data_IF_055542954792
#
_entry.id   IF_055542954792
#
_cell.length_a   1.000
_cell.length_b   1.000
_cell.length_c   1.000
_cell.angle_alpha   90.00
_cell.angle_beta   90.00
_cell.angle_gamma   90.00
#
_symmetry.space_group_name_H-M   'P 1'
#
loop_
_entity.id
_entity.type
_entity.pdbx_description
1 polymer ?
#
# COMPACT_ATOMS: atom_id res chain seq x y z
N UNK A 1 -26.10 -26.17 0.06
CA UNK A 1 -24.59 -25.50 0.78
C UNK A 1 -24.42 -24.55 0.16
N UNK A 2 -24.35 -23.37 1.02
CA UNK A 2 -23.89 -21.77 0.55
C UNK A 2 -22.33 -21.99 0.14
N UNK A 3 -22.33 -21.88 -0.90
CA UNK A 3 -20.48 -21.51 -1.57
C UNK A 3 -20.09 -20.19 -1.00
N UNK A 4 -19.11 -20.03 -0.56
CA UNK A 4 -18.59 -19.05 -0.20
C UNK A 4 -17.74 -18.43 -1.18
N UNK A 5 -19.13 -17.10 -1.80
CA UNK A 5 -18.02 -16.75 -2.70
C UNK A 5 -16.77 -15.99 -1.96
N UNK A 6 -15.55 -16.17 -2.94
CA UNK A 6 -14.14 -15.54 -2.57
C UNK A 6 -14.27 -13.90 -3.13
N UNK A 7 -13.86 -13.47 -2.25
CA UNK A 7 -13.91 -12.07 -2.19
C UNK A 7 -12.41 -11.53 -3.46
N UNK A 8 -13.22 -11.08 -3.67
CA UNK A 8 -12.32 -10.23 -5.11
C UNK A 8 -11.14 -9.41 -4.27
N UNK A 9 -9.77 -9.02 -4.74
CA UNK A 9 -8.78 -9.22 -4.84
C UNK A 9 -8.09 -8.14 -5.74
N UNK A 10 -7.52 -6.74 -5.61
CA UNK A 10 -6.64 -5.74 -6.11
C UNK A 10 -5.55 -5.21 -5.82
N UNK A 11 -4.33 -5.68 -6.01
CA UNK A 11 -3.11 -5.24 -5.59
C UNK A 11 -2.88 -3.70 -5.93
N UNK A 12 -2.31 -2.76 -5.82
CA UNK A 12 -1.79 -1.46 -5.89
C UNK A 12 -0.20 -1.91 -5.50
N UNK A 13 0.56 -1.40 -6.59
CA UNK A 13 1.98 -1.64 -6.73
C UNK A 13 2.25 0.11 -7.03
N UNK A 14 3.04 0.49 -5.66
CA UNK A 14 3.23 1.36 -5.77
C UNK A 14 4.94 2.07 -5.25
N UNK A 15 6.06 2.90 -6.16
CA UNK A 15 7.26 2.88 -6.58
C UNK A 15 7.52 4.38 -6.65
N UNK A 16 6.74 5.27 -6.37
CA UNK A 16 7.22 6.43 -6.14
C UNK A 16 6.58 7.03 -4.76
N UNK A 17 7.42 7.47 -4.15
CA UNK A 17 7.23 8.56 -2.51
C UNK A 17 7.20 9.95 -3.14
N UNK A 18 7.82 10.50 -1.88
CA UNK A 18 8.02 12.22 -2.27
C UNK A 18 7.91 12.98 -3.56
N UNK A 19 9.12 11.95 -4.35
CA UNK A 19 9.28 12.34 -6.18
C UNK A 19 8.27 12.42 -6.51
N UNK A 20 7.14 11.67 -6.29
CA UNK A 20 6.22 12.46 -7.18
C UNK A 20 4.76 11.72 -6.58
N UNK A 21 4.33 12.96 -5.48
CA UNK A 21 3.39 12.71 -4.84
C UNK A 21 1.97 12.00 -5.39
N UNK A 22 1.85 12.64 -7.05
CA UNK A 22 0.55 11.97 -7.02
C UNK A 22 0.70 10.33 -7.44
N UNK A 23 1.33 9.95 -7.65
CA UNK A 23 1.63 9.12 -7.85
C UNK A 23 1.93 7.71 -6.77
N UNK A 24 2.07 8.45 -5.31
CA UNK A 24 1.84 8.31 -4.32
C UNK A 24 0.87 8.02 -3.65
N UNK A 25 0.37 9.09 -3.65
CA UNK A 25 -1.66 9.25 -3.00
C UNK A 25 -2.40 8.87 -3.96
N UNK A 26 -2.38 8.75 -5.14
CA UNK A 26 -3.80 7.86 -6.14
C UNK A 26 -4.13 6.64 -6.04
N UNK A 27 -2.85 5.68 -5.35
CA UNK A 27 -3.06 4.44 -5.34
C UNK A 27 -3.93 4.22 -4.05
N UNK A 28 -3.84 4.96 -2.80
CA UNK A 28 -4.53 4.79 -1.73
C UNK A 28 -5.94 5.44 -1.95
N UNK A 29 -6.05 6.48 -2.61
CA UNK A 29 -7.84 6.70 -3.49
C UNK A 29 -7.91 5.33 -3.90
N UNK A 30 -7.72 4.77 -4.77
CA UNK A 30 -7.96 3.68 -5.49
C UNK A 30 -8.51 2.37 -4.54
N UNK A 31 -7.38 2.77 -3.67
CA UNK A 31 -7.78 1.23 -2.66
C UNK A 31 -8.89 1.32 -1.76
N UNK A 32 -8.85 2.67 -1.35
CA UNK A 32 -9.68 3.23 -0.29
C UNK A 32 -11.35 2.64 -1.56
N UNK A 33 -11.31 3.39 -2.68
CA UNK A 33 -12.67 3.18 -3.34
C UNK A 33 -13.38 1.14 -3.61
N UNK A 34 -11.84 0.78 -3.43
CA UNK A 34 -11.86 -0.92 -3.45
C UNK A 34 -12.53 -1.19 -2.18
N UNK A 35 -12.08 -0.92 -1.41
CA UNK A 35 -12.67 -1.45 0.57
C UNK A 35 -14.24 -1.09 0.64
N UNK A 36 -14.37 0.25 0.15
CA UNK A 36 -15.97 0.40 0.27
C UNK A 36 -16.66 -0.01 -1.19
N UNK A 37 -16.08 -1.01 -1.66
CA UNK A 37 -16.78 -2.08 -2.47
C UNK A 37 -17.08 -3.39 -1.93
N UNK A 38 -16.00 -3.32 -0.70
CA UNK A 38 -15.84 -5.09 -0.32
C UNK A 38 -14.80 -5.52 -1.08
N UNK A 39 -14.03 -4.95 -1.71
CA UNK A 39 -12.97 -5.97 -2.41
C UNK A 39 -12.01 -5.44 -1.19
N UNK A 40 -11.03 -6.86 -1.64
CA UNK A 40 -9.82 -6.43 -0.26
C UNK A 40 -8.86 -5.91 -1.34
N UNK A 41 -8.22 -4.90 -0.66
CA UNK A 41 -7.31 -4.10 -1.60
C UNK A 41 -6.38 -4.01 -0.46
N UNK A 42 -5.00 -4.79 -1.33
CA UNK A 42 -3.18 -4.91 -1.10
C UNK A 42 -2.63 -3.95 -1.57
N UNK A 43 -2.09 -2.68 -0.72
CA UNK A 43 -1.09 -1.37 -1.63
C UNK A 43 0.51 -2.21 -0.87
N UNK A 44 1.22 -2.30 -2.16
CA UNK A 44 2.47 -3.06 -2.14
C UNK A 44 3.72 -2.00 -2.68
N UNK A 45 4.61 -1.26 -1.21
CA UNK A 45 5.40 -0.20 -1.36
C UNK A 45 6.80 -0.86 -2.18
N UNK A 46 7.14 -0.40 -3.15
CA UNK A 46 8.62 -0.59 -3.68
C UNK A 46 9.53 0.18 -3.57
N UNK A 47 11.03 0.11 -3.81
CA UNK A 47 11.82 0.97 -3.86
C UNK A 47 11.28 2.40 -2.90
N UNK A 48 11.69 3.53 -3.80
CA UNK A 48 11.09 4.57 -2.52
C UNK A 48 10.06 4.76 -2.34
N UNK A 49 8.75 4.24 -2.35
CA UNK A 49 7.80 4.36 -2.07
C UNK A 49 8.16 3.68 -1.17
N UNK A 50 8.77 2.61 -0.53
CA UNK A 50 8.70 1.76 1.60
C UNK A 50 8.76 3.62 2.42
N UNK A 51 9.92 4.44 1.95
CA UNK A 51 9.52 5.36 2.99
C UNK A 51 7.94 6.15 3.32
N UNK A 52 7.29 5.68 2.43
CA UNK A 52 5.77 5.92 2.86
C UNK A 52 5.04 5.11 3.98
N UNK A 53 5.53 4.10 4.55
CA UNK A 53 5.44 3.68 5.46
C UNK A 53 6.25 4.31 7.17
N UNK A 54 7.26 4.80 6.70
CA UNK A 54 7.95 5.52 7.44
C UNK A 54 7.45 6.29 8.80
N UNK A 55 7.00 5.97 9.74
CA UNK A 55 6.65 7.24 10.74
C UNK A 55 7.13 8.48 10.05
N UNK A 56 5.76 9.02 10.29
CA UNK A 56 5.69 10.75 10.14
C UNK A 56 6.64 11.21 8.35
N UNK A 57 6.35 10.29 7.54
CA UNK A 57 6.72 10.39 6.61
C UNK A 57 5.67 11.27 5.67
N UNK A 58 4.58 10.45 5.71
CA UNK A 58 3.34 10.62 4.95
C UNK A 58 2.64 12.17 5.20
N UNK A 59 2.94 12.80 6.54
CA UNK A 59 2.48 13.78 6.82
C UNK A 59 3.59 15.08 6.10
N UNK A 60 4.16 14.78 4.88
CA UNK A 60 4.74 15.41 4.12
C UNK A 60 4.50 15.38 2.77
N UNK A 61 3.64 14.84 2.63
CA UNK A 61 3.24 13.87 1.37
C UNK A 61 1.99 14.51 0.68
N UNK A 62 1.68 15.68 0.09
CA UNK A 62 0.67 16.27 -0.97
C UNK A 62 0.72 16.63 -2.13
N UNK A 63 -0.44 16.26 -2.78
CA UNK A 63 -0.25 16.37 -3.97
C UNK A 63 -1.86 17.82 -4.42
N UNK A 64 -1.69 18.44 -5.32
CA UNK A 64 -2.72 19.76 -5.68
C UNK A 64 -4.13 18.66 -6.26
N UNK A 65 -5.13 19.16 -5.83
CA UNK A 65 -6.27 18.17 -5.81
C UNK A 65 -6.66 16.68 -5.29
N UNK A 66 -5.89 17.01 -4.57
CA UNK A 66 -6.07 15.09 -3.91
C UNK A 66 -5.79 15.77 -2.39
N UNK A 67 -6.51 14.58 -1.54
CA UNK A 67 -6.53 14.90 -0.08
C UNK A 67 -5.06 14.23 0.35
N UNK A 68 -4.33 14.88 1.75
CA UNK A 68 -3.39 14.43 2.24
C UNK A 68 -3.02 12.48 2.09
N UNK A 69 -1.71 12.54 1.68
CA UNK A 69 -2.18 10.96 1.68
C UNK A 69 -1.58 10.54 3.75
N UNK A 70 -1.74 11.41 4.28
CA UNK A 70 -1.99 10.88 5.94
C UNK A 70 -3.60 10.50 6.28
N UNK A 71 -4.35 10.99 5.53
CA UNK A 71 -5.89 11.06 5.75
C UNK A 71 -6.21 9.55 4.92
N UNK A 72 -5.38 9.37 4.05
CA UNK A 72 -5.93 8.04 2.69
C UNK A 72 -5.54 6.91 3.67
N UNK A 73 -4.08 7.09 3.90
CA UNK A 73 -3.53 6.03 4.43
C UNK A 73 -4.33 5.22 5.81
N UNK A 74 -4.56 6.31 6.51
CA UNK A 74 -5.48 6.35 8.20
C UNK A 74 -6.96 5.35 7.96
N UNK A 75 -7.75 5.94 6.42
CA UNK A 75 -8.62 5.55 6.27
C UNK A 75 -8.67 4.08 5.47
N UNK A 76 -7.54 3.90 4.85
CA UNK A 76 -7.20 2.65 4.32
C UNK A 76 -6.66 1.23 5.36
N UNK A 77 -6.09 1.50 6.52
CA UNK A 77 -5.54 0.95 6.97
C UNK A 77 -6.52 0.56 8.13
N UNK A 78 -7.59 1.79 8.76
CA UNK A 78 -8.68 1.73 9.67
C UNK A 78 -9.82 0.30 9.22
N UNK A 79 -10.22 0.88 7.59
CA UNK A 79 -10.25 -0.27 6.71
C UNK A 79 -10.51 -1.42 6.51
N UNK A 80 -9.35 -2.23 7.05
CA UNK A 80 -8.69 -3.63 6.74
C UNK A 80 -7.60 -3.60 5.83
N UNK A 81 -7.07 -2.11 5.14
CA UNK A 81 -6.05 -2.41 3.81
C UNK A 81 -4.58 -3.28 4.37
N UNK A 82 -4.26 -3.98 3.28
CA UNK A 82 -2.96 -4.62 3.61
C UNK A 82 -2.05 -3.60 2.93
N UNK A 83 -0.88 -3.64 4.16
CA UNK A 83 0.41 -2.45 3.51
C UNK A 83 1.43 -3.44 3.58
N UNK A 84 2.08 -3.78 2.17
CA UNK A 84 3.39 -4.34 2.51
C UNK A 84 4.31 -4.13 1.83
N UNK A 85 6.05 -4.11 2.25
CA UNK A 85 7.06 -2.98 2.19
C UNK A 85 7.40 -4.81 1.18
N UNK A 86 8.46 -4.27 0.29
CA UNK A 86 9.75 -4.91 -0.02
C UNK A 86 11.03 -4.50 0.83
N UNK A 87 11.32 -5.92 1.58
CA UNK A 87 12.68 -6.22 2.07
C UNK A 87 13.72 -5.26 1.98
N UNK A 88 14.39 -5.85 0.69
CA UNK A 88 15.56 -5.34 0.61
C UNK A 88 15.61 -3.54 0.32
N UNK A 89 14.47 -2.88 -0.54
CA UNK A 89 13.95 -1.76 -0.38
C UNK A 89 14.31 -1.42 1.33
N UNK A 90 13.89 -1.39 2.17
CA UNK A 90 13.90 -1.07 3.45
C UNK A 90 15.17 -1.16 3.92
N UNK A 91 15.90 -2.39 3.80
CA UNK A 91 17.30 -2.52 4.13
C UNK A 91 18.11 -1.62 3.27
N UNK A 92 17.91 -1.59 2.20
CA UNK A 92 19.00 -0.45 1.68
C UNK A 92 19.02 1.07 2.01
N UNK A 93 17.96 1.51 2.87
CA UNK A 93 17.17 2.75 3.13
C UNK A 93 17.62 2.70 4.65
N UNK A 94 17.97 1.71 5.06
CA UNK A 94 18.36 1.67 6.55
C UNK A 94 17.25 2.31 7.69
N UNK A 95 16.14 1.25 7.01
CA UNK A 95 14.66 1.83 7.93
C UNK A 95 14.80 0.96 8.91
N UNK A 96 14.85 1.01 10.33
CA UNK A 96 14.76 0.17 11.30
C UNK A 96 12.98 -0.47 11.21
N UNK A 97 12.48 -1.50 11.88
CA UNK A 97 11.45 -1.64 12.16
C UNK A 97 10.33 -0.97 12.67
N UNK A 98 11.43 -0.43 14.03
CA UNK A 98 10.53 0.22 14.99
C UNK A 98 10.34 1.84 14.30
N UNK A 99 10.82 2.35 13.19
CA UNK A 99 10.58 3.39 12.23
C UNK A 99 8.94 3.26 11.46
N UNK A 100 8.74 1.60 11.36
CA UNK A 100 7.52 1.89 10.18
C UNK A 100 6.10 1.35 10.61
N UNK A 101 5.21 1.88 10.44
CA UNK A 101 4.09 1.86 11.30
C UNK A 101 3.81 -0.11 11.12
N UNK A 102 2.99 0.27 12.53
CA UNK A 102 2.73 -1.00 13.29
C UNK A 102 1.88 -2.06 12.06
N UNK A 103 0.73 -1.55 11.38
CA UNK A 103 0.51 -2.52 10.12
C UNK A 103 1.65 -2.49 8.82
N UNK A 104 2.28 -1.79 8.60
CA UNK A 104 3.29 -2.28 7.36
C UNK A 104 3.94 -3.36 7.67
N UNK A 105 3.88 -4.44 6.44
CA UNK A 105 4.73 -6.02 6.82
C UNK A 105 5.32 -5.89 5.66
N UNK A 106 6.70 -6.11 6.41
CA UNK A 106 8.11 -6.34 5.08
C UNK A 106 7.77 -7.77 4.62
N UNK A 107 7.62 -8.24 3.14
CA UNK A 107 7.72 -9.03 2.75
C UNK A 107 9.29 -9.18 1.87
N UNK A 108 9.31 -10.84 1.13
CA UNK A 108 10.15 -11.14 0.34
C UNK A 108 9.33 -11.36 -1.10
N UNK A 109 10.09 -11.35 -1.84
CA UNK A 109 9.60 -11.58 -3.20
C UNK A 109 8.73 -12.36 -3.65
N UNK A 110 9.04 -13.81 -3.23
CA UNK A 110 8.35 -14.88 -2.97
C UNK A 110 6.66 -14.77 -2.63
N UNK A 111 6.55 -13.72 -1.44
CA UNK A 111 5.26 -13.78 -1.18
C UNK A 111 4.74 -12.28 -1.81
N UNK A 112 4.96 -11.74 -2.13
CA UNK A 112 4.81 -10.64 -3.59
C UNK A 112 4.24 -11.41 -4.39
N UNK A 113 4.93 -12.50 -5.24
CA UNK A 113 4.42 -13.36 -5.73
C UNK A 113 3.29 -13.73 -5.47
N UNK A 114 2.77 -14.74 -4.22
CA UNK A 114 1.82 -15.45 -4.00
C UNK A 114 0.60 -14.22 -4.07
N UNK A 115 0.79 -13.07 -3.54
CA UNK A 115 0.33 -12.09 -3.93
C UNK A 115 -0.62 -11.64 -5.06
N UNK A 116 0.18 -11.72 -6.06
CA UNK A 116 0.49 -11.36 -7.46
C UNK A 116 -0.96 -12.89 -8.23
N UNK A 117 -0.67 -13.55 -7.34
CA UNK A 117 -1.22 -15.22 -8.46
C UNK A 117 -2.51 -14.92 -8.19
N UNK A 118 -3.03 -14.47 -6.35
CA UNK A 118 -4.08 -14.54 -5.64
C UNK A 118 -5.11 -13.63 -6.51
N UNK A 119 -4.84 -12.44 -6.91
CA UNK A 119 -5.20 -11.57 -6.90
C UNK A 119 -5.95 -10.90 -8.46
N UNK A 120 -7.02 -10.61 -8.38
CA UNK A 120 -8.28 -10.20 -10.18
C UNK A 120 -7.54 -9.16 -10.62
N UNK A 121 -6.57 -8.44 -10.01
CA UNK A 121 -6.11 -7.37 -10.66
C UNK A 121 -4.95 -6.72 -9.95
N UNK A 122 -3.67 -6.07 -10.66
CA UNK A 122 -2.52 -5.60 -10.19
C UNK A 122 -2.32 -3.89 -11.27
N UNK A 123 -2.44 -3.36 -10.72
CA UNK A 123 -2.34 -1.72 -10.79
C UNK A 123 -1.30 -1.21 -10.43
N UNK A 124 -0.18 -0.45 -11.25
CA UNK A 124 1.09 0.04 -11.22
C UNK A 124 0.79 1.31 -11.47
N UNK A 125 1.38 1.70 -10.27
CA UNK A 125 2.21 3.11 -10.20
C UNK A 125 3.27 4.03 -10.10
#
# INVERSE_FOLDING_TARGET
MAQQEKKEKIIYVVTHGADDPERAILPFMHANGALAMDVEAVVVLLGGAVMLARKGFMNHVFAGGLPPLKKLMEDFLAQGGRLLLCTPCIQFRQIGESELLEQAKPIAAAIFTEEVLSANAVLNY
#
